data_IF_974663671537
#
_entry.id   IF_974663671537
#
_cell.length_a   1.000
_cell.length_b   1.000
_cell.length_c   1.000
_cell.angle_alpha   90.00
_cell.angle_beta   90.00
_cell.angle_gamma   90.00
#
_symmetry.space_group_name_H-M   'P 1'
#
loop_
_entity.id
_entity.type
_entity.pdbx_description
1 polymer ?
#
# COMPACT_ATOMS: atom_id res chain seq x y z
N UNK A 1 -23.55 0.32 -7.35
CA UNK A 1 -23.53 -0.77 -6.82
C UNK A 1 -22.10 -1.36 -7.02
N UNK A 2 -21.24 -2.06 -5.42
CA UNK A 2 -20.18 -2.50 -5.69
C UNK A 2 -20.09 -3.95 -5.89
N UNK A 3 -19.01 -4.20 -6.29
CA UNK A 3 -18.54 -5.54 -7.16
C UNK A 3 -16.83 -5.48 -7.00
N UNK A 4 -16.56 -7.20 -6.90
CA UNK A 4 -15.72 -7.81 -6.97
C UNK A 4 -14.53 -7.33 -7.41
N UNK A 5 -13.29 -7.10 -7.91
CA UNK A 5 -12.63 -7.27 -9.03
C UNK A 5 -10.83 -8.01 -8.36
N UNK A 6 -10.05 -9.00 -9.61
CA UNK A 6 -9.24 -9.42 -9.33
C UNK A 6 -8.50 -8.50 -9.49
N UNK A 7 -8.19 -7.24 -10.39
CA UNK A 7 -7.65 -6.16 -11.12
C UNK A 7 -6.96 -5.74 -9.69
N UNK A 8 -5.47 -5.64 -9.61
CA UNK A 8 -5.32 -4.85 -8.57
C UNK A 8 -5.17 -3.80 -8.58
N UNK A 9 -4.81 -2.06 -7.88
CA UNK A 9 -5.14 -1.09 -7.82
C UNK A 9 -4.10 -0.56 -8.97
N UNK A 10 -4.75 0.86 -9.93
CA UNK A 10 -3.90 1.23 -10.81
C UNK A 10 -3.14 2.76 -9.65
N UNK A 11 -1.58 2.40 -9.71
CA UNK A 11 -1.25 3.56 -8.50
C UNK A 11 -0.99 4.49 -9.63
N UNK A 12 -0.80 4.52 -10.64
CA UNK A 12 -0.44 5.61 -11.56
C UNK A 12 -1.84 6.73 -11.75
N UNK A 13 -2.82 6.03 -11.68
CA UNK A 13 -4.19 7.18 -12.08
C UNK A 13 -4.10 8.39 -11.58
N UNK A 14 -4.28 9.60 -12.54
CA UNK A 14 -4.02 10.73 -11.89
C UNK A 14 -5.48 11.40 -11.32
N UNK A 15 -6.28 10.84 -11.10
CA UNK A 15 -7.83 10.89 -10.91
C UNK A 15 -7.60 10.49 -9.09
N UNK A 16 -7.11 9.71 -8.56
CA UNK A 16 -6.87 9.50 -6.66
C UNK A 16 -5.48 10.55 -6.63
N UNK A 17 -6.47 11.56 -6.35
CA UNK A 17 -5.85 12.35 -5.64
C UNK A 17 -5.53 12.35 -3.66
N UNK A 18 -6.09 11.56 -3.09
CA UNK A 18 -6.08 11.21 -1.96
C UNK A 18 -6.02 9.18 -1.55
N UNK A 19 -4.68 8.71 -2.08
CA UNK A 19 -4.34 7.58 -1.53
C UNK A 19 -4.32 7.42 -0.51
N UNK A 20 -5.35 6.29 0.24
CA UNK A 20 -5.05 5.82 2.12
C UNK A 20 -4.19 4.71 2.10
N UNK A 21 -3.94 4.52 3.36
CA UNK A 21 -3.33 3.05 3.93
C UNK A 21 -3.67 2.99 4.94
N UNK A 22 -4.13 1.86 5.54
CA UNK A 22 -4.59 1.42 7.08
C UNK A 22 -4.15 0.35 7.48
N UNK A 23 -3.78 0.09 8.74
CA UNK A 23 -3.41 -1.43 8.67
C UNK A 23 -4.51 -1.83 9.71
N UNK A 24 -4.95 -3.10 9.99
CA UNK A 24 -5.75 -3.55 11.22
C UNK A 24 -5.07 -5.19 11.90
N UNK A 25 -4.98 -5.11 13.08
CA UNK A 25 -4.70 -6.06 13.89
C UNK A 25 -5.74 -7.16 13.80
N UNK A 26 -5.86 -8.15 13.20
CA UNK A 26 -6.79 -9.02 13.59
C UNK A 26 -6.75 -10.43 14.01
N UNK A 27 -4.87 -11.21 14.66
CA UNK A 27 -4.95 -11.90 15.75
C UNK A 27 -4.03 -13.02 15.16
N UNK A 28 -5.03 -13.42 14.17
CA UNK A 28 -4.75 -15.19 13.22
C UNK A 28 -5.35 -15.11 11.82
N UNK A 29 -4.57 -16.06 11.38
CA UNK A 29 -4.99 -16.54 10.13
C UNK A 29 -5.97 -17.11 9.65
N UNK A 30 -7.05 -17.32 10.61
CA UNK A 30 -8.46 -17.99 10.42
C UNK A 30 -9.26 -16.13 10.21
N UNK A 31 -9.07 -15.42 11.63
CA UNK A 31 -9.52 -14.49 11.47
C UNK A 31 -9.40 -13.52 10.36
N UNK A 32 -8.07 -13.30 9.94
CA UNK A 32 -7.43 -12.73 8.42
C UNK A 32 -8.74 -13.15 7.52
N UNK A 33 -8.93 -14.16 6.86
CA UNK A 33 -9.69 -14.75 6.20
C UNK A 33 -11.32 -14.44 6.78
N UNK A 34 -11.85 -15.01 7.29
CA UNK A 34 -12.88 -14.00 8.28
C UNK A 34 -13.20 -12.47 7.64
N UNK A 35 -12.57 -11.96 8.75
CA UNK A 35 -12.60 -10.08 8.15
C UNK A 35 -12.63 -10.41 6.43
N UNK A 36 -11.53 -10.55 5.92
CA UNK A 36 -12.00 -10.02 4.14
C UNK A 36 -13.22 -10.65 3.89
N UNK A 37 -13.81 -11.60 4.27
CA UNK A 37 -15.25 -12.10 3.50
C UNK A 37 -16.08 -11.55 4.25
N UNK A 38 -16.05 -11.04 6.00
CA UNK A 38 -17.11 -10.35 6.14
C UNK A 38 -16.59 -8.77 5.27
N UNK A 39 -15.83 -8.13 5.41
CA UNK A 39 -15.77 -6.86 4.10
C UNK A 39 -16.15 -7.09 3.26
N UNK A 40 -15.86 -8.16 2.15
CA UNK A 40 -16.61 -8.14 1.23
C UNK A 40 -17.88 -8.28 1.05
N UNK A 41 -18.74 -8.87 1.87
CA UNK A 41 -19.94 -9.53 2.05
C UNK A 41 -20.57 -8.12 2.45
N UNK A 42 -20.22 -7.07 2.84
CA UNK A 42 -20.78 -5.83 4.02
C UNK A 42 -20.82 -5.06 2.82
N UNK A 43 -19.54 -4.73 2.30
CA UNK A 43 -19.87 -3.81 0.92
C UNK A 43 -20.65 -4.49 -0.08
N UNK A 44 -20.49 -5.33 -0.46
CA UNK A 44 -21.80 -6.08 -1.82
C UNK A 44 -22.99 -5.86 -1.62
N UNK A 45 -23.59 -5.67 -0.27
CA UNK A 45 -24.67 -5.72 -0.50
C UNK A 45 -24.90 -4.00 -0.12
N UNK A 46 -24.11 -3.44 -0.08
CA UNK A 46 -24.39 -1.90 -0.10
C UNK A 46 -24.27 -1.35 -1.61
N UNK A 47 -24.83 -0.25 -1.73
CA UNK A 47 -24.08 0.49 -2.95
C UNK A 47 -23.17 1.18 -2.53
N UNK A 48 -22.23 1.55 -3.83
CA UNK A 48 -21.14 2.37 -3.66
C UNK A 48 -21.64 3.71 -2.79
N UNK A 49 -20.35 4.25 -2.26
CA UNK A 49 -20.86 4.96 -1.64
C UNK A 49 -20.40 6.41 -2.13
N UNK A 50 -19.92 6.63 -2.96
CA UNK A 50 -19.40 7.92 -4.29
C UNK A 50 -19.17 7.67 -5.10
N UNK A 51 -19.17 8.55 -6.16
CA UNK A 51 -17.95 8.72 -7.16
C UNK A 51 -16.58 9.11 -6.65
N UNK A 52 -16.64 9.63 -5.45
CA UNK A 52 -15.24 10.04 -4.75
C UNK A 52 -14.52 9.07 -4.40
N UNK A 53 -14.67 7.97 -4.21
CA UNK A 53 -13.99 6.50 -3.61
C UNK A 53 -13.81 6.12 -5.09
N UNK A 54 -12.67 5.21 -5.04
CA UNK A 54 -12.07 5.13 -6.84
C UNK A 54 -11.98 3.42 -6.98
N UNK A 55 -11.75 2.76 -5.74
CA UNK A 55 -11.21 1.67 -5.62
C UNK A 55 -10.98 1.17 -4.02
N UNK A 56 -11.42 0.23 -3.58
CA UNK A 56 -10.90 -0.16 -2.18
C UNK A 56 -10.15 -1.63 -2.11
N UNK A 57 -9.06 -2.14 -1.89
CA UNK A 57 -8.26 -2.66 -1.85
C UNK A 57 -7.80 -3.63 0.15
N UNK A 58 -8.01 -5.04 -0.04
CA UNK A 58 -7.52 -5.63 1.06
C UNK A 58 -6.94 -6.65 0.29
N UNK A 59 -5.41 -6.66 1.55
CA UNK A 59 -4.20 -7.57 1.47
C UNK A 59 -4.07 -8.17 2.70
N UNK A 60 -3.54 -9.53 2.98
CA UNK A 60 -3.57 -10.09 4.27
C UNK A 60 -2.16 -10.18 4.24
N UNK A 61 -1.84 -10.22 5.73
CA UNK A 61 0.27 -9.93 5.85
C UNK A 61 0.86 -10.92 6.05
N UNK A 62 1.40 -11.39 5.52
CA UNK A 62 2.39 -12.65 5.94
C UNK A 62 2.70 -12.76 7.39
N UNK A 63 2.88 -12.24 7.96
CA UNK A 63 2.66 -12.06 9.57
C UNK A 63 1.55 -13.63 10.24
N UNK A 64 -0.03 -13.27 9.26
CA UNK A 64 -0.50 -14.29 9.31
C UNK A 64 -1.69 -13.60 10.44
N UNK A 65 -1.29 -12.09 10.80
CA UNK A 65 -2.12 -11.64 12.04
C UNK A 65 -2.77 -9.88 11.36
N UNK A 66 -2.25 -9.50 10.31
CA UNK A 66 -2.51 -8.05 9.62
C UNK A 66 -3.07 -8.29 8.71
N UNK A 67 -4.47 -7.08 8.36
CA UNK A 67 -4.74 -7.09 7.11
C UNK A 67 -4.46 -5.48 6.82
N UNK A 68 -3.52 -5.30 5.55
CA UNK A 68 -3.41 -3.69 4.79
C UNK A 68 -4.47 -3.42 3.99
N UNK A 69 -4.75 -1.74 4.09
CA UNK A 69 -6.72 -1.59 3.02
C UNK A 69 -5.48 -0.09 2.75
N UNK A 70 -5.81 -0.40 0.96
CA UNK A 70 -5.66 0.68 0.20
C UNK A 70 -6.73 1.17 -0.02
N UNK A 71 -7.09 1.60 -0.10
CA UNK A 71 -8.13 3.10 -0.47
C UNK A 71 -7.88 4.26 -1.37
N UNK A 72 -8.44 4.19 -3.01
CA UNK A 72 -8.49 4.89 -4.06
C UNK A 72 -9.23 6.47 -3.72
N UNK A 73 -9.25 7.66 -2.97
CA UNK A 73 -9.97 8.85 -3.43
C UNK A 73 -9.80 9.97 -4.45
N UNK A 74 -10.86 10.42 -4.78
CA UNK A 74 -10.69 11.60 -5.89
C UNK A 74 -9.72 12.77 -4.87
N UNK A 75 -10.36 13.07 -3.33
CA UNK A 75 -9.91 14.05 -2.58
C UNK A 75 -10.48 13.33 -1.19
N UNK A 76 -9.41 14.34 -0.42
CA UNK A 76 -9.73 13.96 1.36
C UNK A 76 -11.16 14.73 1.16
N UNK A 77 -11.71 15.06 0.62
CA UNK A 77 -13.12 15.29 1.29
C UNK A 77 -13.91 14.69 0.84
N UNK A 78 -13.95 14.15 -0.05
CA UNK A 78 -14.53 12.29 -0.45
C UNK A 78 -14.46 11.61 0.73
N UNK A 79 -13.44 11.45 1.30
CA UNK A 79 -13.49 10.54 2.23
C UNK A 79 -14.07 10.83 3.64
N UNK A 80 -13.94 11.89 3.64
CA UNK A 80 -14.29 12.79 5.05
C UNK A 80 -16.11 12.49 4.85
N UNK A 81 -16.48 12.91 3.79
CA UNK A 81 -18.07 12.92 3.48
C UNK A 81 -18.21 11.34 3.77
N UNK A 82 -17.38 10.21 3.06
CA UNK A 82 -17.81 8.77 3.53
C UNK A 82 -17.83 8.72 4.91
N UNK A 83 -16.66 8.98 5.66
CA UNK A 83 -16.69 8.73 6.97
C UNK A 83 -17.75 9.91 8.04
N UNK A 84 -18.57 10.47 7.61
CA UNK A 84 -19.61 10.91 8.41
C UNK A 84 -20.75 10.27 7.67
N UNK A 85 -21.05 9.94 7.01
CA UNK A 85 -22.51 9.29 6.13
C UNK A 85 -22.21 7.47 5.92
N UNK A 86 -21.27 6.88 5.50
CA UNK A 86 -21.31 5.55 5.77
C UNK A 86 -20.71 5.10 5.91
N UNK A 87 -19.55 5.26 6.62
CA UNK A 87 -18.44 4.21 7.23
C UNK A 87 -18.61 3.47 8.37
N UNK A 88 -19.14 4.11 8.93
CA UNK A 88 -19.89 3.58 10.88
C UNK A 88 -20.69 2.31 10.52
N UNK A 89 -21.79 2.32 9.62
CA UNK A 89 -22.85 0.84 9.15
C UNK A 89 -21.69 -0.22 8.67
N UNK A 90 -20.96 0.30 8.23
CA UNK A 90 -19.69 -0.53 7.59
C UNK A 90 -18.86 -1.38 8.76
N UNK A 91 -18.59 -0.37 9.73
CA UNK A 91 -17.69 -0.85 10.56
C UNK A 91 -18.35 -1.55 11.71
N UNK A 92 -19.64 -1.33 12.01
CA UNK A 92 -20.21 -2.22 13.30
C UNK A 92 -21.21 -3.47 12.30
N UNK A 93 -21.27 -3.30 10.97
CA UNK A 93 -21.41 -4.95 10.36
C UNK A 93 -20.17 -5.72 10.69
N UNK A 94 -19.15 -5.02 9.85
CA UNK A 94 -17.84 -5.85 10.32
C UNK A 94 -17.12 -6.68 11.46
N UNK A 95 -17.50 -5.84 12.78
CA UNK A 95 -17.05 -5.84 13.81
C UNK A 95 -17.94 -6.66 14.75
N UNK A 96 -19.61 -7.00 13.86
CA UNK A 96 -20.40 -8.03 14.52
C UNK A 96 -20.09 -9.21 14.13
N UNK A 97 -19.67 -9.28 12.65
CA UNK A 97 -19.54 -10.72 12.17
C UNK A 97 -17.57 -11.36 12.55
N UNK A 98 -16.97 -10.05 13.07
CA UNK A 98 -15.73 -10.37 13.37
C UNK A 98 -15.20 -9.86 14.77
N UNK A 99 -15.87 -9.89 15.47
CA UNK A 99 -15.46 -9.00 17.18
C UNK A 99 -13.78 -9.14 17.33
N UNK A 100 -13.14 -8.13 17.71
CA UNK A 100 -12.35 -7.48 18.20
C UNK A 100 -11.05 -7.22 16.97
N UNK A 101 -11.60 -6.66 15.98
CA UNK A 101 -10.60 -5.80 15.15
C UNK A 101 -10.26 -4.64 15.66
N UNK A 102 -8.66 -4.67 15.47
CA UNK A 102 -7.81 -3.52 15.98
C UNK A 102 -7.73 -2.45 15.01
N UNK A 103 -8.04 -1.72 14.32
CA UNK A 103 -7.77 -0.39 13.81
C UNK A 103 -6.17 0.25 14.27
N UNK A 104 -5.04 -0.20 13.61
CA UNK A 104 -4.11 0.33 14.63
C UNK A 104 -3.92 2.00 13.43
N UNK A 105 -3.83 1.87 12.34
CA UNK A 105 -3.41 3.17 12.25
C UNK A 105 -4.13 3.60 9.78
N UNK A 106 -4.32 4.25 10.56
CA UNK A 106 -4.88 5.36 9.62
C UNK A 106 -3.95 6.34 8.61
N UNK A 107 -3.42 6.22 7.35
CA UNK A 107 -2.36 7.48 7.09
C UNK A 107 -3.04 7.55 5.51
N UNK A 108 -3.07 8.86 5.38
CA UNK A 108 -2.96 9.64 3.96
C UNK A 108 -1.50 9.81 3.36
N UNK A 109 -2.33 10.12 2.26
CA UNK A 109 -0.67 9.86 1.10
C UNK A 109 -0.96 10.79 0.28
N UNK A 110 0.00 11.15 -0.79
CA UNK A 110 0.18 11.87 -2.30
C UNK A 110 0.90 10.85 -2.79
N UNK A 111 0.88 10.42 -3.82
CA UNK A 111 2.04 9.74 -5.10
C UNK A 111 2.78 10.55 -5.02
N UNK A 112 3.78 10.28 -5.60
CA UNK A 112 5.40 11.30 -5.51
C UNK A 112 5.75 10.92 -7.16
N UNK A 113 6.60 10.03 -6.53
CA UNK A 113 6.75 8.89 -8.08
C UNK A 113 6.90 7.31 -8.33
N UNK A 114 7.02 6.96 -9.34
CA UNK A 114 6.57 5.64 -9.80
C UNK A 114 7.97 4.90 -10.69
N UNK A 115 8.60 4.06 -10.27
CA UNK A 115 9.77 3.37 -11.37
C UNK A 115 9.10 1.83 -11.50
N UNK A 116 8.65 1.49 -12.95
CA UNK A 116 8.65 -0.07 -13.26
C UNK A 116 9.40 -0.04 -14.41
N UNK A 117 9.86 -1.77 -14.24
CA UNK A 117 10.56 -2.01 -15.83
C UNK A 117 9.40 -1.65 -17.01
N UNK A 118 10.27 -1.18 -17.83
CA UNK A 118 9.71 -0.95 -19.31
C UNK A 118 8.86 -2.86 -19.46
N UNK A 119 7.82 -2.22 -20.30
CA UNK A 119 7.29 -3.67 -20.81
C UNK A 119 6.55 -4.78 -19.62
N UNK A 120 6.85 -4.48 -18.58
CA UNK A 120 6.86 -5.85 -17.33
C UNK A 120 5.42 -5.24 -17.21
N UNK A 121 4.29 -6.34 -17.42
CA UNK A 121 3.18 -6.92 -17.66
C UNK A 121 2.45 -7.89 -16.28
N UNK A 122 3.18 -8.35 -15.85
CA UNK A 122 3.50 -9.49 -14.84
C UNK A 122 2.32 -9.11 -13.27
N UNK A 123 1.02 -9.84 -13.32
CA UNK A 123 0.38 -9.58 -12.07
C UNK A 123 1.42 -9.85 -10.74
N UNK A 124 1.59 -9.06 -10.00
CA UNK A 124 2.39 -9.68 -8.60
C UNK A 124 1.85 -10.48 -7.53
N UNK A 125 2.63 -11.28 -7.28
CA UNK A 125 2.34 -12.03 -6.46
C UNK A 125 2.48 -11.95 -4.67
N UNK A 126 3.15 -10.34 -4.35
CA UNK A 126 3.09 -9.88 -3.31
C UNK A 126 3.42 -8.84 -3.32
N UNK A 127 2.93 -7.55 -2.21
CA UNK A 127 3.22 -6.36 -2.18
C UNK A 127 4.17 -6.21 -1.24
N UNK A 128 5.02 -5.64 -1.19
CA UNK A 128 5.99 -5.13 0.00
C UNK A 128 5.61 -3.77 0.48
N UNK A 129 4.89 -3.34 1.49
CA UNK A 129 5.06 -2.10 2.20
C UNK A 129 6.47 -2.06 2.56
N UNK A 130 6.87 -0.51 2.39
CA UNK A 130 8.18 0.07 2.68
C UNK A 130 8.27 1.09 3.73
N UNK A 131 7.60 1.64 4.87
CA UNK A 131 7.35 2.78 5.23
C UNK A 131 8.18 3.34 5.68
N UNK A 132 9.11 4.36 5.37
CA UNK A 132 9.94 5.23 6.38
C UNK A 132 9.82 6.55 6.78
N UNK A 133 10.09 6.58 8.12
CA UNK A 133 9.98 7.26 9.22
C UNK A 133 11.08 8.27 9.19
N UNK A 134 10.48 9.81 8.62
CA UNK A 134 12.02 10.68 9.23
C UNK A 134 11.87 12.04 10.41
N UNK A 135 12.29 12.78 10.74
CA UNK A 135 12.36 13.47 11.89
C UNK A 135 11.84 14.60 11.25
N UNK A 136 10.71 15.30 12.55
CA UNK A 136 9.42 16.43 11.85
C UNK A 136 10.53 17.72 10.93
N UNK A 137 11.91 18.06 11.29
CA UNK A 137 12.68 19.03 10.53
C UNK A 137 12.56 18.58 8.88
N UNK A 138 12.86 17.27 8.84
CA UNK A 138 13.12 17.09 7.24
C UNK A 138 12.45 16.94 6.45
N UNK A 139 10.91 17.43 6.19
CA UNK A 139 10.15 17.53 5.22
C UNK A 139 10.17 17.71 4.07
N UNK A 140 11.47 18.72 3.68
CA UNK A 140 11.86 18.42 1.99
C UNK A 140 12.49 17.24 1.77
N UNK A 141 13.50 17.00 2.64
CA UNK A 141 14.51 15.60 2.85
C UNK A 141 13.67 14.90 2.13
N UNK A 142 12.05 14.60 2.21
CA UNK A 142 11.66 13.35 1.37
C UNK A 142 11.76 12.93 0.36
N UNK A 143 11.25 13.81 -0.16
CA UNK A 143 11.36 13.91 -1.97
C UNK A 143 13.12 13.72 -2.59
N UNK A 144 13.79 14.14 -2.10
CA UNK A 144 15.23 14.11 -1.97
C UNK A 144 15.56 13.04 -2.09
N UNK A 145 15.12 12.41 -0.93
CA UNK A 145 15.67 10.73 -0.37
C UNK A 145 15.00 9.57 -1.27
N UNK A 146 13.46 10.18 -1.66
CA UNK A 146 13.20 9.12 -3.04
C UNK A 146 13.51 9.31 -4.40
N UNK A 147 13.97 10.06 -4.83
CA UNK A 147 14.90 10.44 -6.21
C UNK A 147 16.19 9.87 -5.50
N UNK A 148 16.57 9.74 -4.72
CA UNK A 148 18.13 9.00 -4.08
C UNK A 148 17.69 7.79 -4.61
N UNK A 149 16.21 6.93 -3.47
CA UNK A 149 15.99 5.37 -4.14
C UNK A 149 15.84 5.36 -5.56
N UNK A 150 15.26 5.98 -6.01
CA UNK A 150 15.43 5.69 -7.39
C UNK A 150 16.15 5.67 -8.60
N UNK A 151 17.37 6.94 -8.39
CA UNK A 151 18.79 7.01 -8.86
C UNK A 151 19.46 5.42 -8.47
N UNK A 152 19.24 4.89 -6.82
CA UNK A 152 20.27 3.77 -6.90
C UNK A 152 19.48 2.71 -7.46
N UNK A 153 18.33 2.55 -7.36
CA UNK A 153 17.64 1.56 -8.78
C UNK A 153 17.89 1.69 -10.15
N UNK A 154 17.45 2.48 -10.29
CA UNK A 154 18.13 3.10 -12.12
C UNK A 154 19.51 2.60 -12.25
N UNK A 155 20.71 3.27 -11.60
CA UNK A 155 21.83 2.88 -11.32
C UNK A 155 22.43 1.40 -11.14
N UNK A 156 21.45 0.32 -10.52
CA UNK A 156 21.79 -1.33 -10.34
C UNK A 156 21.90 -2.11 -12.06
N UNK A 157 23.76 -2.46 -11.80
CA UNK A 157 23.47 -3.36 -13.64
C UNK A 157 22.58 -4.43 -13.99
N UNK A 158 22.50 -4.76 -12.47
CA UNK A 158 21.29 -6.07 -12.88
C UNK A 158 19.98 -6.27 -11.08
N UNK A 159 19.13 -5.17 -11.95
CA UNK A 159 18.34 -5.55 -11.14
C UNK A 159 17.41 -6.88 -11.15
N UNK A 160 16.96 -7.19 -9.44
CA UNK A 160 16.87 -8.43 -8.84
C UNK A 160 15.32 -8.78 -9.94
N UNK A 161 15.53 -9.96 -10.71
CA UNK A 161 14.59 -10.55 -11.73
C UNK A 161 13.05 -10.16 -11.28
N UNK A 162 12.61 -10.56 -10.08
CA UNK A 162 11.87 -10.63 -8.94
C UNK A 162 11.08 -9.31 -9.09
N UNK A 163 11.67 -8.75 -8.69
CA UNK A 163 10.67 -7.09 -8.90
C UNK A 163 9.88 -6.32 -9.85
N UNK A 164 9.10 -5.98 -10.07
CA UNK A 164 8.00 -5.57 -10.45
C UNK A 164 7.75 -4.28 -11.36
N UNK A 165 7.50 -3.57 -9.76
CA UNK A 165 7.41 -2.08 -9.50
C UNK A 165 7.47 -1.45 -8.49
N UNK A 166 7.83 0.08 -8.13
CA UNK A 166 7.47 0.50 -7.05
C UNK A 166 7.41 1.70 -7.19
N UNK A 167 5.85 2.25 -5.93
CA UNK A 167 5.24 3.72 -6.42
C UNK A 167 5.32 3.86 -5.16
N UNK A 168 6.04 5.34 -5.48
CA UNK A 168 6.85 5.79 -3.69
C UNK A 168 5.64 7.10 -3.34
N UNK A 169 5.10 7.63 -2.32
CA UNK A 169 3.59 8.17 -1.42
C UNK A 169 4.52 8.80 -0.41
N UNK A 170 4.43 10.60 -0.39
CA UNK A 170 4.44 10.83 0.42
C UNK A 170 3.68 11.34 1.33
N UNK A 171 3.92 11.10 3.04
CA UNK A 171 2.52 11.03 4.12
C UNK A 171 1.80 12.59 4.13
N UNK A 172 0.84 12.59 4.31
CA UNK A 172 0.04 14.47 4.30
C UNK A 172 0.73 15.10 6.45
N UNK A 173 1.10 14.01 6.91
CA UNK A 173 1.78 14.47 8.25
C UNK A 173 3.10 15.35 8.03
N UNK A 174 4.23 14.91 6.79
CA UNK A 174 5.23 16.46 6.32
C UNK A 174 6.52 14.95 6.74
N UNK A 175 6.21 13.06 7.74
CA UNK A 175 7.46 12.76 8.17
C UNK A 175 7.66 11.65 7.48
N UNK A 176 6.11 10.74 7.06
CA UNK A 176 6.32 9.76 6.51
C UNK A 176 7.13 9.19 4.23
N UNK A 177 7.47 8.41 4.01
CA UNK A 177 7.07 8.08 3.02
C UNK A 177 7.27 6.70 2.92
N UNK A 178 5.98 6.14 1.86
CA UNK A 178 5.55 4.84 1.76
C UNK A 178 6.02 4.53 0.56
N UNK A 179 6.34 3.24 0.05
CA UNK A 179 6.80 2.45 -0.80
C UNK A 179 6.03 1.46 -0.95
N UNK A 180 4.78 1.64 -2.09
CA UNK A 180 4.49 0.30 -2.02
C UNK A 180 4.70 -0.48 -3.36
N UNK A 181 5.74 -1.24 -3.09
CA UNK A 181 6.68 -2.12 -4.00
C UNK A 181 5.89 -3.46 -4.72
N UNK A 182 5.85 -3.55 -5.72
CA UNK A 182 4.94 -4.91 -6.50
C UNK A 182 6.32 -5.97 -6.71
N UNK A 183 6.09 -7.30 -6.41
CA UNK A 183 7.12 -8.22 -6.20
C UNK A 183 6.55 -9.42 -7.23
N UNK A 184 6.84 -10.48 -7.80
CA UNK A 184 6.40 -11.61 -8.23
C UNK A 184 6.20 -12.71 -7.08
N UNK A 185 7.16 -12.37 -5.92
CA UNK A 185 6.43 -13.42 -4.68
C UNK A 185 6.96 -12.48 -3.69
N UNK A 186 6.96 -13.08 -2.28
CA UNK A 186 7.35 -12.89 -1.32
C UNK A 186 8.85 -13.17 -1.21
N UNK A 187 9.09 -14.34 -1.65
CA UNK A 187 10.56 -15.39 -1.76
C UNK A 187 11.03 -14.23 -2.71
N UNK A 188 11.13 -14.04 -3.71
CA UNK A 188 11.57 -13.19 -4.46
C UNK A 188 12.18 -12.04 -3.79
N UNK A 189 11.41 -10.83 -2.85
CA UNK A 189 11.56 -9.92 -2.15
C UNK A 189 12.98 -10.45 -1.00
N UNK A 190 12.25 -11.36 -0.73
CA UNK A 190 13.54 -12.18 0.63
C UNK A 190 14.68 -12.34 0.10
N UNK A 191 15.02 -12.98 -1.19
CA UNK A 191 15.93 -13.15 -1.93
C UNK A 191 17.17 -12.23 -2.27
N UNK A 192 16.07 -11.08 -2.74
CA UNK A 192 16.92 -10.02 -3.53
C UNK A 192 17.38 -9.51 -2.21
N UNK A 193 17.00 -9.23 -0.93
CA UNK A 193 17.08 -8.67 0.24
C UNK A 193 18.88 -9.95 0.82
N UNK A 194 18.54 -10.96 0.48
CA UNK A 194 19.69 -11.59 0.76
C UNK A 194 21.06 -12.08 -0.28
N UNK A 195 20.95 -11.20 -1.43
CA UNK A 195 22.14 -11.22 -2.65
C UNK A 195 23.03 -10.56 -2.08
N UNK A 196 23.92 -11.52 -2.50
CA UNK A 196 25.54 -10.93 -2.36
C UNK A 196 25.83 -10.05 -3.66
N UNK A 197 26.30 -8.60 -2.84
CA UNK A 197 26.84 -7.41 -3.87
C UNK A 197 25.85 -6.87 -4.32
N UNK A 198 25.38 -6.23 -5.30
CA UNK A 198 24.96 -5.37 -5.52
C UNK A 198 23.29 -4.74 -5.50
N UNK A 199 22.63 -5.54 -5.14
CA UNK A 199 21.19 -5.65 -4.45
C UNK A 199 20.88 -4.96 -3.86
N UNK A 200 19.23 -4.59 -3.91
CA UNK A 200 18.80 -3.50 -2.76
C UNK A 200 19.41 -3.45 -1.15
N UNK A 201 19.71 -2.67 -1.29
CA UNK A 201 20.17 -2.26 0.60
C UNK A 201 21.73 -2.85 0.28
N UNK A 202 22.45 -2.94 -0.51
CA UNK A 202 23.86 -3.48 -1.00
C UNK A 202 25.28 -2.40 -0.68
N UNK A 203 26.19 -2.64 -0.35
CA UNK A 203 27.36 -1.91 0.04
C UNK A 203 27.86 -0.49 -0.79
N UNK A 204 27.22 -0.40 -2.24
CA UNK A 204 27.57 0.36 -2.88
C UNK A 204 26.76 1.64 -2.24
N UNK A 205 27.45 2.46 -3.12
CA UNK A 205 27.52 3.81 -2.18
C UNK A 205 26.11 4.58 -2.77
N UNK A 206 25.48 4.54 -3.42
CA UNK A 206 24.16 4.82 -4.20
C UNK A 206 23.28 4.56 -2.99
N UNK A 207 23.20 3.11 -2.52
CA UNK A 207 22.79 2.43 -1.06
C UNK A 207 23.10 2.82 0.30
N UNK A 208 24.20 2.88 0.10
CA UNK A 208 24.81 3.40 1.54
C UNK A 208 23.76 5.06 1.80
N UNK A 209 23.75 5.74 0.62
CA UNK A 209 23.78 7.30 0.83
C UNK A 209 21.96 6.95 1.52
N UNK A 210 20.78 6.21 1.02
CA UNK A 210 19.96 5.88 1.05
C UNK A 210 19.56 5.71 2.55
N UNK A 211 20.36 4.41 3.22
CA UNK A 211 20.52 3.93 4.65
C UNK A 211 20.57 5.22 5.58
N UNK A 212 21.92 5.85 5.11
CA UNK A 212 22.22 6.73 6.09
C UNK A 212 21.84 8.43 5.88
N UNK A 213 20.87 8.31 5.09
CA UNK A 213 20.04 9.77 4.81
C UNK A 213 19.81 10.61 5.99
N UNK A 214 20.05 12.13 6.09
CA UNK A 214 20.17 12.79 7.45
C UNK A 214 18.48 12.91 7.67
N UNK A 215 18.16 13.01 9.11
CA UNK A 215 16.67 13.12 9.62
C UNK A 215 16.21 11.41 9.18
N UNK A 216 16.68 10.71 8.97
CA UNK A 216 15.81 8.88 8.92
C UNK A 216 15.84 8.86 10.29
N UNK A 217 14.76 8.41 10.62
CA UNK A 217 14.19 7.27 12.13
C UNK A 217 14.44 6.30 11.99
N UNK A 218 13.29 6.27 11.15
CA UNK A 218 13.42 4.17 10.93
C UNK A 218 12.77 3.69 9.55
N UNK A 219 12.79 2.50 9.21
CA UNK A 219 12.52 1.74 8.26
C UNK A 219 11.96 0.62 8.76
N UNK A 220 10.76 0.57 8.26
CA UNK A 220 10.27 -1.09 8.39
C UNK A 220 9.48 -1.48 7.14
N UNK A 221 9.55 -3.06 6.97
CA UNK A 221 9.15 -3.67 5.49
C UNK A 221 8.25 -4.72 6.12
N UNK A 222 6.93 -4.71 5.68
CA UNK A 222 6.36 -5.82 6.16
C UNK A 222 5.98 -6.10 4.17
N UNK A 223 5.39 -7.56 4.41
CA UNK A 223 4.95 -8.26 3.27
C UNK A 223 3.14 -8.55 3.29
N UNK A 224 2.54 -8.49 2.20
CA UNK A 224 1.17 -8.70 1.72
C UNK A 224 0.85 -9.44 0.86
N UNK A 225 -0.17 -10.41 0.68
CA UNK A 225 -1.06 -11.20 -0.29
C UNK A 225 -2.25 -10.43 -0.92
N UNK A 226 -2.59 -9.61 -2.31
CA UNK A 226 -4.05 -9.92 -2.80
C UNK A 226 -5.02 -10.39 -2.15
N UNK A 227 -6.41 -9.71 -1.32
CA UNK A 227 -7.15 -10.62 -0.90
C UNK A 227 -8.41 -10.19 -1.37
N UNK A 228 -8.61 -9.06 -1.46
CA UNK A 228 -10.09 -8.41 -2.29
C UNK A 228 -9.42 -7.46 -2.74
N UNK A 229 -10.66 -6.91 -3.84
CA UNK A 229 -10.82 -5.46 -4.44
C UNK A 229 -12.09 -5.31 -4.61
N UNK A 230 -12.32 -3.99 -4.39
CA UNK A 230 -13.80 -3.42 -4.34
C UNK A 230 -14.37 -2.24 -5.27
N UNK A 231 -14.69 -2.25 -6.54
CA UNK A 231 -14.94 -1.18 -7.04
C UNK A 231 -16.33 -0.47 -7.67
N UNK A 232 -16.64 0.18 -7.99
CA UNK A 232 -18.00 0.78 -8.31
C UNK A 232 -18.42 -0.21 -9.69
N UNK A 233 -19.94 -0.77 -9.91
CA UNK A 233 -20.20 -1.70 -10.79
C UNK A 233 -21.12 -0.05 -11.64
N UNK A 234 -20.24 0.07 -12.53
CA UNK A 234 -20.14 0.96 -13.74
C UNK A 234 -21.60 0.13 -14.82
N UNK A 235 -22.04 -0.69 -14.57
CA UNK A 235 -22.46 -1.46 -16.01
C UNK A 235 -23.83 -1.68 -15.82
N UNK A 236 -24.97 -0.85 -14.69
CA UNK A 236 -25.85 -0.43 -14.32
C UNK A 236 -26.44 1.22 -14.30
N UNK A 237 -26.75 1.75 -14.68
CA UNK A 237 -27.18 3.01 -15.35
C UNK A 237 -28.11 3.37 -13.89
#
# INVERSE_FOLDING_TARGET
MTRRTDAHPDLNRTDAGAPFFSTWSVGTPLRQRQTVEAIGATWERRPWPSDGLLGYYVYTGHDASTLLHHSQWRSEQAYEAFVKTHRQERVDEIDTAVPGIERLRLDRYRHYRSVRRPDDTRVPGCIVIVEIEFEESAADSRRAWVDAVIEALESEPDPHPGGISGHFHLGTDGTRVLNYAEWESAQAHIDALAAPGDGIGSARQEWERVQTWPGLKSSTVSRYEYALGLIPDRTRP
#
